data_IF_763966620174
#
_entry.id   IF_763966620174
#
_cell.length_a   1.000
_cell.length_b   1.000
_cell.length_c   1.000
_cell.angle_alpha   90.00
_cell.angle_beta   90.00
_cell.angle_gamma   90.00
#
_symmetry.space_group_name_H-M   'P 1'
#
loop_
_entity.id
_entity.type
_entity.pdbx_description
1 polymer ?
#
# COMPACT_ATOMS: atom_id res chain seq x y z
N UNK A 1 -8.45 -9.40 13.77
CA UNK A 1 -7.89 -7.89 14.31
C UNK A 1 -8.52 -7.14 13.09
N UNK A 2 -9.47 -5.66 13.62
CA UNK A 2 -9.52 -4.66 12.50
C UNK A 2 -8.77 -3.79 12.00
N UNK A 3 -8.94 -3.90 10.98
CA UNK A 3 -8.00 -2.87 10.04
C UNK A 3 -8.08 -0.80 10.78
N UNK A 4 -7.03 -0.73 10.85
CA UNK A 4 -6.90 1.07 11.94
C UNK A 4 -8.40 1.96 10.94
N UNK A 5 -9.17 3.25 11.56
CA UNK A 5 -9.75 3.85 10.51
C UNK A 5 -8.79 4.73 9.89
N UNK A 6 -8.12 5.20 10.01
CA UNK A 6 -6.59 5.65 8.98
C UNK A 6 -6.69 4.85 7.91
N UNK A 7 -6.44 3.90 8.01
CA UNK A 7 -6.01 2.68 7.19
C UNK A 7 -6.77 2.97 5.44
N UNK A 8 -8.03 2.58 6.24
CA UNK A 8 -9.52 2.32 5.53
C UNK A 8 -9.89 4.04 5.34
N UNK A 9 -9.41 4.97 5.94
CA UNK A 9 -9.51 6.05 4.96
C UNK A 9 -8.69 6.28 3.89
N UNK A 10 -7.09 6.01 4.14
CA UNK A 10 -6.38 6.20 2.99
C UNK A 10 -6.96 5.54 1.37
N UNK A 11 -7.58 3.95 1.99
CA UNK A 11 -8.03 3.10 0.71
C UNK A 11 -9.27 3.91 0.25
N UNK A 12 -10.12 4.54 0.75
CA UNK A 12 -10.91 5.21 -0.17
C UNK A 12 -11.12 6.28 -0.58
N UNK A 13 -9.55 6.89 -0.17
CA UNK A 13 -9.14 8.16 -0.82
C UNK A 13 -8.18 7.37 -2.31
N UNK A 14 -7.52 6.30 -2.00
CA UNK A 14 -7.03 5.57 -2.89
C UNK A 14 -8.27 5.12 -4.12
N UNK A 15 -9.12 4.49 -3.80
CA UNK A 15 -10.54 4.17 -4.48
C UNK A 15 -10.68 5.30 -5.55
N UNK A 16 -10.82 6.20 -4.80
CA UNK A 16 -11.59 7.96 -5.36
C UNK A 16 -9.93 8.55 -6.72
N UNK A 17 -8.95 8.44 -5.76
CA UNK A 17 -8.44 8.76 -7.10
C UNK A 17 -7.92 7.60 -8.26
N UNK A 18 -8.01 6.31 -8.02
CA UNK A 18 -8.22 5.48 -9.15
C UNK A 18 -9.43 6.18 -9.82
N UNK A 19 -10.67 5.73 -9.48
CA UNK A 19 -11.98 6.02 -10.27
C UNK A 19 -11.43 7.54 -10.98
N UNK A 20 -11.27 8.41 -10.47
CA UNK A 20 -10.68 9.51 -11.13
C UNK A 20 -9.38 9.76 -12.69
N UNK A 21 -8.65 8.99 -12.38
CA UNK A 21 -7.41 8.60 -13.23
C UNK A 21 -7.01 9.55 -12.33
N UNK A 22 -6.08 9.72 -11.17
CA UNK A 22 -5.59 10.56 -10.51
C UNK A 22 -4.47 9.43 -9.70
N UNK A 23 -4.03 8.53 -10.28
CA UNK A 23 -3.07 7.88 -9.53
C UNK A 23 -1.14 7.98 -10.11
N UNK A 24 -0.48 8.29 -9.32
CA UNK A 24 1.30 8.21 -10.00
C UNK A 24 1.56 7.17 -9.19
N UNK A 25 2.42 6.60 -10.46
CA UNK A 25 3.67 5.35 -9.14
C UNK A 25 4.82 6.72 -8.95
N UNK A 26 5.29 6.66 -8.35
CA UNK A 26 6.33 7.87 -8.14
C UNK A 26 8.07 6.86 -7.45
N UNK A 27 8.89 7.06 -8.07
CA UNK A 27 10.42 6.29 -7.52
C UNK A 27 10.63 7.42 -6.14
N UNK A 28 10.71 6.97 -5.59
CA UNK A 28 10.81 7.68 -4.07
C UNK A 28 12.02 6.70 -3.46
N UNK A 29 12.81 7.53 -2.81
CA UNK A 29 14.11 6.98 -1.60
C UNK A 29 13.16 6.70 -0.28
N UNK A 30 13.84 5.36 0.44
CA UNK A 30 12.99 5.15 1.55
C UNK A 30 14.26 6.21 2.78
N UNK A 31 13.06 6.89 3.55
CA UNK A 31 13.71 8.75 4.56
C UNK A 31 15.33 7.73 4.98
N UNK A 32 14.80 6.31 5.59
CA UNK A 32 15.58 5.91 7.01
C UNK A 32 16.56 5.06 5.97
N UNK A 33 16.20 4.18 5.22
CA UNK A 33 17.38 3.76 4.65
C UNK A 33 17.66 3.66 3.21
N UNK A 34 17.24 4.90 2.83
CA UNK A 34 18.20 4.99 1.51
C UNK A 34 17.46 4.47 -0.01
N UNK A 35 16.93 2.95 0.89
CA UNK A 35 16.42 1.89 -0.55
C UNK A 35 15.43 2.81 -1.23
N UNK A 36 15.67 2.59 -2.69
CA UNK A 36 14.93 2.94 -4.13
C UNK A 36 13.44 1.90 -3.89
N UNK A 37 12.40 2.96 -4.06
CA UNK A 37 10.74 2.54 -3.57
C UNK A 37 10.14 3.13 -4.58
N UNK A 38 9.05 2.19 -5.33
CA UNK A 38 7.69 2.68 -5.98
C UNK A 38 6.73 3.12 -5.52
N UNK A 39 6.24 4.11 -5.03
CA UNK A 39 5.39 4.85 -4.38
C UNK A 39 3.87 5.09 -5.08
N UNK A 40 2.98 4.32 -4.36
CA UNK A 40 1.27 4.57 -4.88
C UNK A 40 1.10 6.10 -4.76
N UNK A 41 1.06 6.94 -5.67
CA UNK A 41 0.07 8.55 -4.88
C UNK A 41 -0.84 8.65 -5.38
N UNK A 42 -2.09 9.18 -4.87
CA UNK A 42 -3.13 9.75 -5.54
C UNK A 42 -2.52 11.52 -5.47
N UNK A 43 -3.07 11.88 -6.59
CA UNK A 43 -2.72 13.24 -7.68
C UNK A 43 -3.76 14.25 -7.07
N UNK A 44 -3.60 15.04 -6.37
CA UNK A 44 -4.23 16.30 -5.77
C UNK A 44 -4.00 17.39 -6.97
N UNK A 45 -4.53 18.92 -6.57
CA UNK A 45 -4.28 19.93 -6.72
C UNK A 45 -4.71 20.75 -5.83
N UNK A 46 -3.38 21.35 -5.28
CA UNK A 46 -3.58 22.47 -4.66
C UNK A 46 -3.54 23.98 -5.01
N UNK A 47 -4.41 24.86 -5.65
CA UNK A 47 -4.64 26.08 -6.46
C UNK A 47 -3.58 25.29 -7.80
N UNK A 48 -2.82 25.97 -8.31
CA UNK A 48 -1.73 25.73 -9.24
C UNK A 48 -0.84 24.50 -9.64
N UNK A 49 -0.75 23.86 -8.25
CA UNK A 49 0.48 22.73 -7.56
C UNK A 49 -0.25 21.57 -7.65
N UNK A 50 0.43 20.88 -8.00
CA UNK A 50 0.56 19.02 -8.11
C UNK A 50 0.57 18.56 -6.63
N UNK A 51 0.25 18.01 -5.57
CA UNK A 51 0.06 17.58 -4.73
C UNK A 51 -0.12 16.10 -4.42
N UNK A 52 1.02 15.07 -4.22
CA UNK A 52 1.03 13.86 -4.26
C UNK A 52 0.95 13.53 -3.06
N UNK A 53 -0.42 12.63 -2.63
CA UNK A 53 -0.76 11.73 -1.46
C UNK A 53 0.07 10.41 -1.17
N UNK A 54 1.30 10.03 -0.54
CA UNK A 54 1.68 8.36 -0.68
C UNK A 54 0.86 7.78 0.46
N UNK A 55 0.47 6.57 -0.38
CA UNK A 55 -0.09 5.72 0.25
C UNK A 55 0.58 3.99 0.91
N UNK A 56 1.86 3.90 -0.44
CA UNK A 56 2.32 3.00 0.14
C UNK A 56 3.16 3.00 -0.96
N UNK A 57 4.28 2.03 -1.05
CA UNK A 57 5.28 1.35 -2.30
C UNK A 57 4.61 0.16 -2.33
N UNK A 58 4.96 -0.48 -3.46
CA UNK A 58 4.70 -1.51 -4.47
C UNK A 58 5.81 -2.92 -3.83
N UNK A 59 5.42 -4.06 -3.39
CA UNK A 59 6.39 -4.96 -2.72
C UNK A 59 8.05 -5.17 -3.96
N UNK A 60 8.67 -4.89 -2.81
CA UNK A 60 10.13 -5.31 -3.50
C UNK A 60 9.93 -6.85 -3.83
N UNK A 61 9.98 -6.88 -5.00
CA UNK A 61 10.28 -8.26 -5.32
C UNK A 61 9.00 -9.08 -5.54
N UNK A 62 8.93 -10.72 -5.08
CA UNK A 62 7.51 -10.86 -5.24
C UNK A 62 6.76 -11.19 -3.95
N UNK A 63 5.65 -10.09 -3.65
CA UNK A 63 4.55 -10.11 -2.83
C UNK A 63 4.08 -11.13 -1.89
N UNK A 64 4.25 -12.77 -2.36
CA UNK A 64 3.83 -13.93 -1.84
C UNK A 64 5.25 -14.41 -0.91
N UNK A 65 6.06 -13.91 -0.86
CA UNK A 65 7.02 -14.43 -0.41
C UNK A 65 7.07 -13.51 1.36
N UNK A 66 6.78 -12.16 0.62
CA UNK A 66 6.90 -11.14 1.88
C UNK A 66 5.74 -10.85 2.95
N UNK A 67 4.06 -11.20 2.64
CA UNK A 67 2.98 -11.14 3.03
C UNK A 67 2.43 -12.75 3.17
N UNK A 68 1.95 -12.88 4.72
CA UNK A 68 0.82 -14.19 4.94
C UNK A 68 -0.49 -13.48 4.68
N UNK A 69 -1.13 -14.18 3.84
CA UNK A 69 -2.58 -13.81 3.48
C UNK A 69 -3.57 -14.06 4.87
N UNK A 70 -4.37 -13.40 5.07
CA UNK A 70 -5.11 -13.87 6.42
C UNK A 70 -6.03 -14.95 6.77
N UNK A 71 -6.11 -15.44 7.68
CA UNK A 71 -6.61 -16.88 8.00
C UNK A 71 -7.95 -17.07 7.47
N UNK A 72 -8.71 -17.77 6.52
CA UNK A 72 -10.47 -17.65 6.45
C UNK A 72 -11.20 -17.71 7.54
N UNK A 73 -10.61 -18.99 8.27
CA UNK A 73 -11.30 -19.45 9.49
C UNK A 73 -11.00 -19.45 11.06
N UNK A 74 -9.99 -18.21 11.41
CA UNK A 74 -8.94 -17.70 12.08
C UNK A 74 -8.95 -16.25 12.62
N UNK A 75 -10.01 -15.66 12.28
CA UNK A 75 -10.11 -13.99 12.52
C UNK A 75 -8.97 -13.10 13.30
N UNK A 76 -8.02 -13.87 13.99
CA UNK A 76 -6.82 -13.91 14.23
C UNK A 76 -5.45 -14.04 13.96
N UNK A 77 -5.49 -15.26 13.14
CA UNK A 77 -4.30 -15.74 12.11
C UNK A 77 -4.32 -15.56 10.96
N UNK A 78 -2.89 -16.07 10.78
CA UNK A 78 -2.51 -15.87 9.01
C UNK A 78 -2.09 -17.07 8.75
N UNK A 79 -2.09 -17.23 7.28
CA UNK A 79 -1.93 -18.64 6.52
C UNK A 79 -0.19 -18.68 6.68
N UNK A 80 0.02 -19.61 6.76
CA UNK A 80 1.88 -19.85 6.83
C UNK A 80 1.49 -21.41 5.72
N UNK A 81 2.33 -20.55 4.53
CA UNK A 81 2.82 -22.23 3.89
C UNK A 81 3.58 -22.85 5.01
N UNK A 82 2.85 -24.00 5.19
CA UNK A 82 3.26 -25.72 5.77
C UNK A 82 4.90 -26.15 4.78
N UNK A 83 5.49 -25.61 5.11
CA UNK A 83 6.86 -26.31 4.39
C UNK A 83 6.48 -27.72 5.19
N UNK A 84 6.67 -28.97 4.29
CA UNK A 84 6.64 -30.09 4.14
C UNK A 84 8.03 -30.50 5.12
N UNK A 85 7.99 -31.25 5.82
CA UNK A 85 8.94 -31.49 6.76
C UNK A 85 10.06 -32.09 6.10
#
# INVERSE_FOLDING_TARGET
MSIPDHARSNFQTLLRAAADGNLALMECLDAETGAQRYVICAVGRDGADYVFTPFGHLAEGNPYDAYLPPHPDDPGGFVHSETPS
#
